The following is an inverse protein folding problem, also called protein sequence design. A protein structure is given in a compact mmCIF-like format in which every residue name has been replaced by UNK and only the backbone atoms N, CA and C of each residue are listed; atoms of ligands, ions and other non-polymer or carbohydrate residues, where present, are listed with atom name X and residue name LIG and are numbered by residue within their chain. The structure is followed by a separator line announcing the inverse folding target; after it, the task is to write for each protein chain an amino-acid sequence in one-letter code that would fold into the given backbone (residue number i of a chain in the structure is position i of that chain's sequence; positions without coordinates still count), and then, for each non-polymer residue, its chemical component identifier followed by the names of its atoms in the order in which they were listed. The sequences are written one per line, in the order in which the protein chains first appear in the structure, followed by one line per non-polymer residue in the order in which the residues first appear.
data_IF_982798186608
#
_entry.id   IF_982798186608
#
_cell.length_a   1.000
_cell.length_b   1.000
_cell.length_c   1.000
_cell.angle_alpha   90.00
_cell.angle_beta   90.00
_cell.angle_gamma   90.00
#
_symmetry.space_group_name_H-M   'P 1'
#
loop_
_entity.id
_entity.type
_entity.pdbx_description
1 polymer ?
#
# COMPACT_ATOMS: atom_id res chain seq x y z
N UNK A 1 -52.37 -36.71 0.84
CA UNK A 1 -52.80 -38.21 1.00
C UNK A 1 -52.87 -39.17 0.48
N UNK A 2 -51.90 -40.18 0.63
CA UNK A 2 -51.82 -41.65 0.40
C UNK A 2 -51.47 -42.08 -1.18
N UNK A 3 -50.26 -42.37 -1.88
CA UNK A 3 -49.86 -43.92 -1.12
C UNK A 3 -48.43 -43.80 -2.03
N UNK A 4 -47.27 -44.19 -1.80
CA UNK A 4 -46.30 -45.19 -1.37
C UNK A 4 -46.86 -46.55 -1.86
N UNK A 5 -45.40 -47.15 -2.76
CA UNK A 5 -45.20 -48.38 -3.32
C UNK A 5 -44.38 -48.74 -4.83
N UNK A 6 -43.07 -48.83 -4.55
CA UNK A 6 -41.92 -49.75 -4.51
C UNK A 6 -42.33 -50.97 -5.49
N UNK A 7 -40.77 -50.81 -6.45
CA UNK A 7 -40.05 -52.08 -6.23
C UNK A 7 -40.75 -53.26 -8.21
N UNK A 8 -39.70 -53.35 -8.59
CA UNK A 8 -39.26 -54.36 -9.24
C UNK A 8 -37.72 -54.79 -9.48
N UNK A 9 -37.47 -55.56 -9.11
CA UNK A 9 -36.79 -57.07 -9.74
C UNK A 9 -35.20 -57.00 -10.32
N UNK A 10 -34.15 -57.88 -10.09
CA UNK A 10 -34.09 -59.20 -9.41
C UNK A 10 -32.72 -59.68 -9.87
N UNK A 11 -32.23 -60.12 -8.47
CA UNK A 11 -30.89 -61.40 -8.57
C UNK A 11 -30.32 -61.27 -9.68
N UNK A 12 -29.06 -61.29 -9.35
CA UNK A 12 -27.93 -62.96 -9.84
C UNK A 12 -27.07 -62.92 -8.49
N UNK A 13 -26.77 -64.14 -7.99
CA UNK A 13 -26.00 -64.64 -6.75
C UNK A 13 -24.93 -65.47 -7.66
N UNK A 14 -23.71 -65.53 -7.14
CA UNK A 14 -22.42 -65.86 -7.85
C UNK A 14 -21.93 -66.38 -6.47
N UNK A 15 -21.56 -67.24 -6.01
CA UNK A 15 -21.11 -68.23 -5.37
C UNK A 15 -19.34 -68.25 -5.21
N UNK A 16 -18.70 -68.07 -4.65
CA UNK A 16 -17.59 -68.81 -4.00
C UNK A 16 -16.61 -68.71 -4.81
N UNK A 17 -15.19 -67.99 -4.03
CA UNK A 17 -13.84 -68.53 -4.32
C UNK A 17 -13.23 -67.77 -3.38
N UNK A 18 -12.58 -67.82 -1.89
CA UNK A 18 -11.60 -67.70 -0.59
C UNK A 18 -10.45 -68.17 -1.33
N UNK A 19 -9.39 -66.90 -1.53
CA UNK A 19 -7.93 -66.78 -1.51
C UNK A 19 -7.65 -65.49 -1.07
N UNK A 20 -7.28 -66.06 0.37
CA UNK A 20 -6.58 -64.78 1.19
C UNK A 20 -5.18 -65.00 0.87
N UNK A 21 -4.97 -63.61 0.01
CA UNK A 21 -3.46 -63.51 -0.25
C UNK A 21 -3.22 -61.89 0.78
N UNK A 22 -2.75 -62.42 1.96
CA UNK A 22 -1.58 -61.00 2.91
C UNK A 22 -0.54 -60.67 2.56
N UNK A 23 -0.85 -59.84 1.34
CA UNK A 23 0.38 -58.42 1.24
C UNK A 23 0.23 -57.54 1.64
N UNK A 24 1.00 -57.52 2.97
CA UNK A 24 1.82 -55.94 3.85
C UNK A 24 1.82 -55.16 2.40
N UNK A 25 0.83 -54.50 2.48
CA UNK A 25 1.63 -53.31 1.49
C UNK A 25 2.46 -51.73 2.37
N UNK A 26 3.45 -51.38 2.16
CA UNK A 26 4.16 -50.61 2.99
C UNK A 26 3.75 -49.24 2.32
N UNK A 27 2.89 -48.14 2.91
CA UNK A 27 2.50 -47.25 2.76
C UNK A 27 3.93 -46.31 2.74
N UNK A 28 4.29 -46.30 1.44
CA UNK A 28 5.41 -45.52 1.03
C UNK A 28 4.36 -44.26 0.57
N UNK A 29 4.96 -43.30 2.00
CA UNK A 29 4.33 -41.64 1.33
C UNK A 29 5.73 -41.15 0.74
N UNK A 30 5.02 -40.88 -0.57
CA UNK A 30 5.78 -40.28 -1.79
C UNK A 30 4.89 -39.10 -1.74
N UNK A 31 5.81 -38.06 -0.51
CA UNK A 31 5.97 -37.14 -0.35
C UNK A 31 6.44 -36.59 -1.38
N UNK A 32 6.15 -35.72 -2.74
CA UNK A 32 6.47 -35.04 -3.57
C UNK A 32 6.90 -33.70 -3.00
N UNK A 33 8.26 -33.79 -2.58
CA UNK A 33 9.18 -32.94 -2.46
C UNK A 33 10.45 -32.55 -3.69
N UNK A 34 9.15 -31.26 -3.95
CA UNK A 34 9.97 -30.89 -4.81
C UNK A 34 11.12 -30.31 -4.03
N UNK A 35 12.23 -30.72 -4.71
CA UNK A 35 13.65 -30.36 -4.25
C UNK A 35 13.69 -28.79 -4.82
N UNK A 36 14.61 -27.85 -4.20
CA UNK A 36 14.06 -26.42 -4.97
C UNK A 36 15.17 -26.20 -5.76
N UNK A 37 14.77 -25.75 -6.89
CA UNK A 37 15.70 -25.36 -8.07
C UNK A 37 16.57 -24.16 -8.00
N UNK A 38 17.92 -25.02 -8.29
CA UNK A 38 18.76 -23.81 -7.55
C UNK A 38 19.13 -23.24 -9.45
N UNK A 39 18.81 -21.87 -9.13
CA UNK A 39 18.84 -20.71 -9.78
C UNK A 39 20.02 -20.19 -9.53
N UNK A 40 20.92 -19.70 -10.39
CA UNK A 40 22.26 -19.35 -10.05
C UNK A 40 21.75 -17.93 -9.54
N UNK A 41 22.23 -17.50 -8.57
CA UNK A 41 21.60 -16.23 -7.95
C UNK A 41 22.08 -15.14 -9.50
N UNK A 42 21.38 -14.13 -9.68
CA UNK A 42 22.04 -13.23 -10.61
C UNK A 42 23.43 -12.78 -10.05
N UNK A 43 24.56 -12.44 -10.91
CA UNK A 43 25.51 -11.62 -10.57
C UNK A 43 25.72 -10.81 -9.65
N UNK A 44 26.19 -10.47 -8.51
CA UNK A 44 26.34 -9.37 -7.85
C UNK A 44 26.81 -8.08 -8.50
N UNK A 45 25.88 -7.40 -9.05
CA UNK A 45 26.59 -5.82 -9.68
C UNK A 45 26.89 -5.29 -8.58
N UNK A 46 28.24 -5.85 -8.36
CA UNK A 46 28.97 -4.31 -7.45
C UNK A 46 28.50 -2.97 -7.79
N UNK A 47 28.14 -2.54 -6.87
CA UNK A 47 27.53 -0.90 -6.88
C UNK A 47 28.64 -0.28 -7.30
N UNK A 48 28.43 0.56 -8.52
CA UNK A 48 29.72 1.75 -9.08
C UNK A 48 29.64 2.29 -7.72
N UNK A 49 30.87 2.97 -7.33
CA UNK A 49 30.97 3.76 -6.31
C UNK A 49 30.41 5.32 -6.53
N UNK A 50 29.34 5.05 -5.79
CA UNK A 50 28.31 6.42 -5.25
C UNK A 50 29.62 7.51 -5.05
N UNK A 51 29.58 8.89 -5.82
CA UNK A 51 29.84 9.82 -5.05
C UNK A 51 29.78 9.75 -3.90
N UNK A 52 30.58 10.16 -3.11
CA UNK A 52 30.43 10.27 -1.88
C UNK A 52 29.70 11.69 -1.44
N UNK A 53 28.41 11.91 -1.23
CA UNK A 53 27.46 12.77 -0.50
C UNK A 53 28.18 12.39 0.53
N UNK A 54 28.37 13.80 1.35
CA UNK A 54 28.46 13.65 2.56
C UNK A 54 27.90 12.87 3.50
N UNK A 55 28.18 12.42 4.35
CA UNK A 55 27.27 11.37 5.28
C UNK A 55 26.65 11.96 6.37
N UNK A 56 26.79 13.15 6.43
CA UNK A 56 25.65 15.04 7.06
C UNK A 56 24.62 14.85 6.87
N UNK A 57 24.62 14.83 5.25
CA UNK A 57 23.45 15.28 4.01
C UNK A 57 22.07 14.41 4.14
N UNK A 58 22.18 13.32 4.41
CA UNK A 58 21.31 11.84 4.83
C UNK A 58 21.01 11.64 6.52
N UNK A 59 21.57 12.26 7.47
CA UNK A 59 20.72 12.14 8.68
C UNK A 59 19.29 12.13 8.70
N UNK A 60 18.70 11.66 9.48
CA UNK A 60 17.19 12.19 9.98
C UNK A 60 16.68 13.15 10.27
N UNK A 61 18.19 13.95 10.86
CA UNK A 61 17.13 15.32 11.60
C UNK A 61 17.40 16.25 9.97
N UNK A 62 18.71 16.06 9.05
CA UNK A 62 18.87 16.62 8.04
C UNK A 62 17.28 16.39 6.90
N UNK A 63 16.74 15.16 7.29
CA UNK A 63 15.99 14.93 5.57
C UNK A 63 14.55 15.85 6.86
N UNK A 64 13.99 15.89 8.16
CA UNK A 64 13.25 16.35 8.46
C UNK A 64 13.48 17.79 8.17
N UNK A 65 14.63 18.69 8.25
CA UNK A 65 15.05 19.85 8.31
C UNK A 65 14.61 20.35 7.13
N UNK A 66 14.82 19.65 5.56
CA UNK A 66 14.36 19.81 4.32
C UNK A 66 13.08 19.28 4.08
N UNK A 67 12.60 18.98 4.85
CA UNK A 67 10.57 18.42 4.82
C UNK A 67 10.11 19.80 5.34
N UNK A 68 10.82 20.63 6.42
CA UNK A 68 10.18 21.89 6.98
C UNK A 68 9.98 22.79 5.91
N UNK A 69 11.61 23.06 5.30
CA UNK A 69 11.87 24.08 4.62
C UNK A 69 10.97 23.94 3.21
N UNK A 70 10.48 22.76 2.86
CA UNK A 70 10.10 22.59 1.38
C UNK A 70 8.33 23.22 1.81
N UNK A 71 8.11 23.21 3.36
CA UNK A 71 6.63 23.61 3.72
C UNK A 71 6.29 25.19 3.63
N UNK A 72 7.81 26.03 4.08
CA UNK A 72 7.74 27.10 4.11
C UNK A 72 7.31 28.05 2.88
N UNK A 73 7.12 27.80 1.43
CA UNK A 73 6.18 28.53 0.66
C UNK A 73 5.01 27.94 0.24
N UNK A 74 4.29 27.98 1.42
CA UNK A 74 2.94 27.17 1.38
C UNK A 74 1.80 28.09 0.26
N UNK A 75 1.91 29.52 0.52
CA UNK A 75 1.28 30.48 -0.22
C UNK A 75 2.10 30.51 -1.39
N UNK A 76 3.24 31.13 -1.95
CA UNK A 76 3.96 31.52 -2.78
C UNK A 76 4.04 30.86 -4.02
N UNK A 77 3.78 29.35 -3.89
CA UNK A 77 3.79 28.15 -5.09
C UNK A 77 2.54 27.95 -5.34
N UNK A 78 2.29 27.84 -6.95
CA UNK A 78 0.53 27.26 -7.25
C UNK A 78 0.63 25.87 -6.86
N UNK A 79 -0.92 25.16 -6.70
CA UNK A 79 -0.95 24.21 -6.59
C UNK A 79 -0.30 23.22 -6.83
N UNK A 80 -0.26 23.12 -8.15
CA UNK A 80 0.35 22.18 -9.11
C UNK A 80 2.15 22.14 -9.12
N UNK A 81 2.74 23.28 -8.53
CA UNK A 81 3.91 23.32 -8.42
C UNK A 81 4.44 22.26 -6.75
N UNK A 82 3.02 22.15 -6.02
CA UNK A 82 3.03 21.82 -4.48
C UNK A 82 3.52 20.63 -5.20
N UNK A 83 2.48 19.67 -5.90
CA UNK A 83 2.20 18.51 -6.07
C UNK A 83 3.60 18.06 -6.70
N UNK A 84 4.24 18.80 -7.17
CA UNK A 84 5.25 18.41 -8.14
C UNK A 84 6.36 17.94 -7.04
N UNK A 85 6.28 19.40 -6.34
CA UNK A 85 7.85 19.68 -5.32
C UNK A 85 7.39 18.41 -4.55
N UNK A 86 6.16 17.85 -3.80
CA UNK A 86 6.26 17.05 -2.68
C UNK A 86 6.43 15.33 -3.25
N UNK A 87 5.74 15.29 -4.59
CA UNK A 87 5.87 14.22 -5.32
C UNK A 87 7.83 13.84 -5.51
N UNK A 88 8.46 14.63 -6.04
CA UNK A 88 9.60 14.48 -5.54
C UNK A 88 10.16 14.23 -4.45
N UNK A 89 9.92 15.45 -3.84
CA UNK A 89 10.64 14.83 -2.21
C UNK A 89 10.32 13.34 -1.56
N UNK A 90 9.19 12.89 -1.74
CA UNK A 90 9.16 11.74 -0.78
C UNK A 90 9.43 10.71 -1.85
N UNK A 91 9.65 10.93 -3.03
CA UNK A 91 9.97 9.78 -4.17
C UNK A 91 11.61 9.28 -3.76
N UNK A 92 12.28 10.66 -3.56
CA UNK A 92 14.14 10.18 -2.97
C UNK A 92 14.26 8.83 -1.77
N UNK A 93 12.87 9.05 -0.93
CA UNK A 93 13.05 7.67 0.51
C UNK A 93 13.25 6.24 -0.40
N UNK A 94 13.72 5.62 0.09
CA UNK A 94 14.25 4.38 0.09
C UNK A 94 12.17 3.34 0.22
N UNK A 95 12.26 2.57 -1.12
CA UNK A 95 10.54 2.18 -0.91
C UNK A 95 11.08 0.53 -0.44
N UNK A 96 10.15 0.18 0.81
CA UNK A 96 10.88 -0.79 1.76
C UNK A 96 9.67 -1.52 2.22
N UNK A 97 9.09 -2.99 2.51
CA UNK A 97 8.37 -3.38 2.77
C UNK A 97 8.13 -3.29 4.22
N UNK A 98 7.11 -3.22 4.60
CA UNK A 98 6.81 -3.12 6.74
C UNK A 98 7.27 -3.85 7.12
N UNK A 99 7.08 -5.29 6.72
CA UNK A 99 7.81 -6.47 7.56
C UNK A 99 9.42 -5.96 7.20
N UNK A 100 10.59 -5.59 6.64
CA UNK A 100 11.74 -5.06 6.94
C UNK A 100 11.78 -3.89 7.72
N UNK A 101 10.72 -3.38 7.74
CA UNK A 101 10.71 -1.34 8.33
C UNK A 101 10.62 -1.78 9.74
N UNK A 102 9.50 -2.32 9.82
CA UNK A 102 8.69 -2.28 11.39
C UNK A 102 8.28 -3.47 12.18
N UNK A 103 8.93 -4.50 11.10
CA UNK A 103 8.54 -6.18 11.61
C UNK A 103 7.31 -6.07 11.96
N UNK A 104 6.68 -5.81 11.21
CA UNK A 104 4.62 -6.28 11.21
C UNK A 104 4.64 -5.84 9.56
N UNK A 105 3.71 -6.62 9.20
CA UNK A 105 3.35 -6.67 7.78
C UNK A 105 2.53 -5.35 7.08
N UNK A 106 1.61 -4.86 8.16
CA UNK A 106 0.97 -3.42 7.28
C UNK A 106 0.53 -2.69 8.45
N UNK A 107 1.51 -1.84 8.23
CA UNK A 107 2.18 -0.32 9.13
C UNK A 107 1.94 1.10 8.61
N UNK A 108 0.85 1.30 8.85
CA UNK A 108 0.90 2.81 7.86
C UNK A 108 1.60 3.49 8.77
N UNK A 109 2.58 4.27 8.32
CA UNK A 109 3.56 5.34 9.28
C UNK A 109 3.34 7.00 8.86
N UNK A 110 3.29 7.51 9.90
CA UNK A 110 3.42 9.07 9.70
C UNK A 110 4.81 9.59 8.82
N UNK A 111 4.18 10.67 8.32
CA UNK A 111 5.96 11.45 7.71
C UNK A 111 6.74 11.27 8.10
N UNK A 112 6.73 12.13 9.93
CA UNK A 112 8.05 12.14 10.77
C UNK A 112 8.65 10.68 10.52
N UNK A 113 7.96 9.87 11.07
CA UNK A 113 8.41 7.98 11.55
C UNK A 113 9.00 8.12 9.90
N UNK A 114 8.65 7.94 8.89
CA UNK A 114 8.71 7.94 7.23
C UNK A 114 10.54 8.48 7.21
N UNK A 115 10.42 9.72 7.08
CA UNK A 115 11.15 10.75 7.08
C UNK A 115 12.70 10.20 7.94
N UNK A 116 12.04 9.72 9.53
CA UNK A 116 13.64 9.07 10.51
C UNK A 116 14.10 7.87 10.10
N UNK A 117 13.38 6.89 9.32
CA UNK A 117 13.82 5.27 8.93
C UNK A 117 14.14 5.57 7.31
N UNK A 118 13.98 6.72 6.48
CA UNK A 118 14.64 6.67 5.31
C UNK A 118 13.91 6.12 4.35
N UNK A 119 12.31 6.15 4.28
CA UNK A 119 12.17 4.99 3.70
C UNK A 119 10.24 4.43 4.38
N UNK A 120 10.03 3.29 3.25
CA UNK A 120 8.23 3.23 4.38
C UNK A 120 7.62 2.13 2.85
N UNK A 121 6.45 2.07 2.77
CA UNK A 121 5.83 1.25 1.40
C UNK A 121 4.88 2.09 1.07
N UNK A 122 3.89 1.42 -0.24
CA UNK A 122 2.82 2.12 -0.83
C UNK A 122 2.14 3.59 -0.10
N UNK A 123 1.04 2.95 0.88
CA UNK A 123 0.68 3.74 1.67
C UNK A 123 0.91 4.82 2.01
N UNK A 124 2.55 4.54 3.00
CA UNK A 124 3.56 5.57 3.82
C UNK A 124 3.94 6.62 2.61
N UNK A 125 3.87 6.28 1.65
CA UNK A 125 4.62 7.94 0.31
C UNK A 125 3.36 8.33 -0.05
N UNK A 126 2.09 7.53 -0.04
CA UNK A 126 0.91 8.05 -0.65
C UNK A 126 0.58 9.29 0.76
N UNK A 127 0.49 8.66 2.13
CA UNK A 127 -0.02 9.10 3.14
C UNK A 127 1.03 10.62 3.40
N UNK A 128 2.05 10.10 3.16
CA UNK A 128 2.86 11.04 3.41
C UNK A 128 2.85 12.43 2.67
N UNK A 129 2.88 12.14 1.49
CA UNK A 129 2.55 12.95 0.90
C UNK A 129 0.87 13.68 0.75
N UNK A 130 -0.06 13.72 1.19
CA UNK A 130 -1.28 14.29 1.33
C UNK A 130 -1.11 14.66 2.79
N UNK A 131 -0.76 14.40 3.95
CA UNK A 131 -0.53 15.13 4.67
C UNK A 131 0.43 16.35 4.74
N UNK A 132 1.45 15.98 3.93
CA UNK A 132 2.54 17.52 3.65
C UNK A 132 1.55 18.80 2.79
N UNK A 133 0.98 17.99 1.58
CA UNK A 133 0.22 18.88 0.85
C UNK A 133 -0.56 19.51 1.66
N UNK A 134 -1.97 19.04 2.60
CA UNK A 134 -2.59 19.37 3.54
C UNK A 134 -2.36 20.42 4.23
N UNK A 135 -1.02 20.18 5.14
CA UNK A 135 -0.60 21.15 5.70
C UNK A 135 0.14 22.49 4.87
N UNK A 136 0.56 22.63 3.56
CA UNK A 136 0.64 23.09 2.69
C UNK A 136 -0.57 23.94 2.20
N UNK A 137 -1.54 23.57 2.66
CA UNK A 137 -2.83 24.30 2.09
C UNK A 137 -3.43 23.99 1.07
N UNK A 138 -2.96 22.83 0.76
CA UNK A 138 -3.82 22.17 -0.72
C UNK A 138 -5.33 21.79 -0.09
N UNK A 139 -6.22 21.89 -0.40
CA UNK A 139 -7.67 21.21 0.04
C UNK A 139 -7.88 19.92 0.10
N UNK A 140 -8.05 19.28 1.49
CA UNK A 140 -8.10 17.92 1.63
C UNK A 140 -9.60 17.74 0.87
N UNK A 141 -10.48 17.56 0.54
CA UNK A 141 -11.50 17.39 -0.16
C UNK A 141 -11.10 17.42 -1.52
N UNK A 142 -10.24 17.74 -2.36
CA UNK A 142 -9.64 17.81 -3.83
C UNK A 142 -8.47 16.49 -3.46
N UNK A 143 -8.02 15.98 -2.44
CA UNK A 143 -6.98 15.15 -2.33
C UNK A 143 -8.01 13.88 -2.07
N UNK A 144 -7.26 12.54 -2.28
CA UNK A 144 -8.13 11.09 -1.96
C UNK A 144 -6.70 10.25 -2.02
N UNK A 145 -6.65 9.28 -0.89
CA UNK A 145 -5.73 8.45 -1.02
C UNK A 145 -6.68 7.05 -1.16
N UNK A 146 -5.88 6.35 -2.41
CA UNK A 146 -6.55 5.40 -3.50
C UNK A 146 -5.62 3.88 -3.27
N UNK A 147 -6.65 3.22 -3.34
CA UNK A 147 -6.49 1.70 -3.05
C UNK A 147 -6.59 1.70 -3.92
N UNK A 148 -5.47 0.32 -5.18
CA UNK A 148 -5.88 0.29 -6.70
C UNK A 148 -5.07 -1.55 -6.70
N UNK A 149 -5.62 -2.03 -7.69
CA UNK A 149 -4.98 -2.99 -8.11
C UNK A 149 -3.52 -2.85 -9.53
N UNK A 150 -2.80 -2.78 -8.89
CA UNK A 150 -1.41 -2.20 -9.84
C UNK A 150 -1.84 -3.60 -11.12
N UNK A 151 -1.54 -3.63 -12.34
CA UNK A 151 -1.32 -4.83 -12.87
C UNK A 151 0.01 -4.59 -13.79
N UNK A 152 0.82 -4.03 -13.17
CA UNK A 152 2.54 -4.03 -13.56
C UNK A 152 2.88 -4.66 -12.70
N UNK A 153 2.63 -4.40 -11.37
CA UNK A 153 2.94 -5.83 -10.26
C UNK A 153 2.29 -6.39 -9.85
N UNK A 154 0.71 -6.60 -10.44
CA UNK A 154 -0.06 -7.92 -10.10
C UNK A 154 -0.02 -8.12 -8.44
N UNK A 155 -0.09 -6.62 -7.97
CA UNK A 155 -0.19 -6.56 -6.22
C UNK A 155 -0.86 -5.55 -6.09
N UNK A 156 -1.98 -5.29 -4.65
CA UNK A 156 -2.18 -4.03 -4.43
C UNK A 156 -1.46 -2.97 -4.44
N UNK A 157 -1.57 -1.83 -4.55
CA UNK A 157 -0.80 -0.53 -4.26
C UNK A 157 -1.96 0.53 -3.66
N UNK A 158 -0.87 1.53 -3.49
CA UNK A 158 -1.68 2.65 -2.87
C UNK A 158 -1.14 4.05 -3.24
N UNK A 159 -2.12 4.98 -4.01
CA UNK A 159 -1.32 5.75 -4.15
C UNK A 159 -2.01 7.40 -3.70
N UNK A 160 -2.05 8.43 -4.49
CA UNK A 160 -2.58 10.13 -3.73
C UNK A 160 -2.95 10.44 -5.25
N UNK A 161 -4.48 10.76 -5.53
CA UNK A 161 -5.24 11.37 -6.36
C UNK A 161 -5.37 12.55 -5.65
N UNK A 162 -5.09 13.62 -6.97
CA UNK A 162 -5.70 15.26 -6.40
C UNK A 162 -6.28 15.44 -7.60
N UNK A 163 -7.40 15.88 -7.17
CA UNK A 163 -8.75 16.39 -8.03
C UNK A 163 -8.87 18.38 -8.34
N UNK A 164 -8.83 18.47 -9.60
CA UNK A 164 -8.95 19.87 -9.57
C UNK A 164 -10.06 20.44 -9.53
N UNK A 165 -11.28 19.09 -10.06
CA UNK A 165 -12.52 19.60 -10.09
C UNK A 165 -13.20 18.48 -9.68
N UNK A 166 -14.43 18.35 -9.13
CA UNK A 166 -14.96 17.39 -8.28
C UNK A 166 -14.85 16.04 -9.19
N UNK A 167 -15.73 16.25 -10.57
CA UNK A 167 -15.61 15.21 -11.28
C UNK A 167 -14.77 14.59 -12.39
N UNK A 168 -13.51 15.69 -11.77
CA UNK A 168 -12.69 15.31 -13.06
C UNK A 168 -11.34 14.08 -13.42
N UNK A 169 -11.08 14.45 -14.12
CA UNK A 169 -9.58 13.18 -14.46
C UNK A 169 -8.77 13.52 -13.16
N UNK A 170 -8.39 12.83 -11.89
CA UNK A 170 -7.54 13.42 -11.04
C UNK A 170 -5.57 12.69 -11.55
N UNK A 171 -5.36 13.60 -11.29
CA UNK A 171 -3.64 13.73 -11.16
C UNK A 171 -3.23 12.48 -10.08
N UNK A 172 -2.16 11.43 -10.49
CA UNK A 172 -2.16 10.65 -9.57
C UNK A 172 -0.70 10.79 -9.36
N UNK A 173 -0.42 10.81 -7.74
CA UNK A 173 0.85 10.85 -7.43
C UNK A 173 1.37 9.16 -6.97
N UNK A 174 2.57 9.04 -7.28
CA UNK A 174 2.73 7.69 -7.12
C UNK A 174 4.46 7.24 -6.62
N UNK A 175 4.78 6.46 -5.91
CA UNK A 175 5.82 6.60 -5.69
C UNK A 175 6.35 5.48 -6.91
N UNK A 176 6.21 4.79 -7.25
CA UNK A 176 7.02 3.60 -8.49
C UNK A 176 6.47 4.73 -9.68
N UNK A 177 6.11 5.11 -10.42
CA UNK A 177 5.95 6.07 -11.22
C UNK A 177 6.09 7.50 -10.72
N UNK A 178 6.95 8.06 -11.40
CA UNK A 178 7.87 8.94 -10.29
C UNK A 178 6.84 10.59 -10.81
N UNK A 179 6.58 10.20 -12.22
CA UNK A 179 5.68 11.41 -13.19
C UNK A 179 4.39 11.92 -12.60
N UNK A 180 4.13 13.25 -12.36
CA UNK A 180 2.36 13.12 -12.10
C UNK A 180 1.82 13.21 -13.42
N UNK A 181 0.73 11.70 -13.61
CA UNK A 181 0.36 11.77 -14.79
C UNK A 181 -1.07 12.04 -14.04
N UNK A 182 -1.67 12.01 -15.42
CA UNK A 182 -4.07 11.65 -15.03
C UNK A 182 -4.36 10.08 -15.11
N UNK A 183 -5.41 10.22 -14.26
CA UNK A 183 -5.72 9.05 -14.08
C UNK A 183 -6.32 7.89 -15.25
N UNK A 184 -6.56 8.72 -16.21
CA UNK A 184 -6.95 8.53 -17.50
C UNK A 184 -5.30 7.97 -18.04
N UNK A 185 -4.63 8.49 -17.85
CA UNK A 185 -2.57 8.04 -18.25
C UNK A 185 -2.44 6.85 -17.71
N UNK A 186 -2.58 6.02 -16.59
CA UNK A 186 -2.59 5.19 -15.54
C UNK A 186 -3.48 4.02 -15.77
N UNK A 187 -3.69 3.72 -17.09
CA UNK A 187 -4.38 2.47 -17.30
C UNK A 187 -4.04 0.58 -16.50
N UNK A 188 -2.90 1.21 -16.12
CA UNK A 188 -2.13 0.00 -15.16
C UNK A 188 -2.62 -0.25 -13.61
N UNK A 189 -3.50 1.24 -13.43
CA UNK A 189 -3.76 1.37 -11.75
C UNK A 189 -5.29 1.21 -11.96
N UNK A 190 -5.69 -0.13 -11.32
CA UNK A 190 -7.57 -0.76 -11.49
C UNK A 190 -7.94 -0.25 -10.22
N UNK A 191 -9.06 1.43 -9.86
CA UNK A 191 -9.40 1.35 -8.72
C UNK A 191 -10.29 0.48 -7.78
N UNK A 192 -10.25 0.32 -6.50
CA UNK A 192 -11.42 -0.31 -5.90
C UNK A 192 -11.24 0.33 -4.77
N UNK A 193 -11.03 1.56 -4.02
CA UNK A 193 -11.88 2.73 -3.18
C UNK A 193 -10.54 3.34 -3.40
N UNK A 194 -11.12 4.51 -2.84
CA UNK A 194 -10.49 5.65 -2.53
C UNK A 194 -11.16 6.57 -0.84
N UNK A 195 -10.45 7.28 -0.30
CA UNK A 195 -10.77 7.83 1.17
C UNK A 195 -9.93 9.19 1.12
N UNK A 196 -10.70 9.96 2.12
CA UNK A 196 -9.94 11.10 2.70
C UNK A 196 -10.41 11.45 4.05
N UNK A 197 -10.30 12.24 5.30
CA UNK A 197 -10.79 12.55 5.99
C UNK A 197 -12.61 13.04 5.76
N UNK A 198 -13.11 13.32 5.05
CA UNK A 198 -14.38 13.19 4.20
C UNK A 198 -15.24 12.26 4.08
N UNK A 199 -15.02 11.46 3.39
CA UNK A 199 -15.52 10.19 3.07
C UNK A 199 -15.00 9.08 2.33
N UNK A 200 -15.46 7.97 2.07
CA UNK A 200 -15.12 6.48 1.19
C UNK A 200 -16.28 6.70 -0.05
N UNK A 201 -15.14 6.43 -1.24
CA UNK A 201 -15.89 6.28 -2.63
C UNK A 201 -15.58 4.65 -2.85
N UNK A 202 -16.30 4.14 -3.60
CA UNK A 202 -15.72 2.61 -4.36
C UNK A 202 -15.95 2.21 -5.71
N UNK A 203 -14.81 2.37 -6.32
CA UNK A 203 -14.39 2.32 -7.66
C UNK A 203 -14.56 3.72 -8.33
N UNK A 204 -14.70 3.49 -9.38
CA UNK A 204 -14.73 5.08 -9.74
C UNK A 204 -16.07 6.31 -9.54
N UNK A 205 -16.96 5.50 -8.89
CA UNK A 205 -18.26 6.27 -7.94
C UNK A 205 -17.73 7.85 -7.65
N UNK A 206 -18.42 8.92 -8.17
CA UNK A 206 -17.87 10.01 -7.78
C UNK A 206 -18.85 10.80 -5.77
N UNK A 207 -19.50 9.49 -5.83
CA UNK A 207 -20.39 9.81 -4.27
C UNK A 207 -20.06 8.93 -3.70
N UNK A 208 -19.73 9.45 -2.29
CA UNK A 208 -19.38 8.72 -1.01
C UNK A 208 -20.16 7.58 -0.56
N UNK A 209 -19.83 6.64 -0.24
CA UNK A 209 -20.82 5.46 -0.07
C UNK A 209 -21.11 5.57 1.52
N UNK A 210 -19.94 5.69 2.43
CA UNK A 210 -19.74 5.82 3.39
C UNK A 210 -18.76 7.18 4.45
N UNK A 211 -19.07 7.22 5.65
CA UNK A 211 -17.18 7.38 6.66
C UNK A 211 -16.45 6.65 6.68
N UNK A 212 -15.10 7.51 6.73
CA UNK A 212 -13.77 6.86 6.22
C UNK A 212 -13.42 5.85 7.49
N UNK A 213 -14.43 6.50 8.69
CA UNK A 213 -14.18 5.76 10.20
C UNK A 213 -14.52 3.89 10.24
N UNK A 214 -14.75 3.44 9.08
CA UNK A 214 -14.02 1.77 9.29
C UNK A 214 -13.19 1.54 8.72
N UNK A 215 -12.12 2.22 8.14
CA UNK A 215 -10.79 1.91 7.91
C UNK A 215 -9.90 2.13 8.75
N UNK A 216 -9.89 1.22 10.20
CA UNK A 216 -9.10 0.99 11.41
C UNK A 216 -7.78 1.68 11.05
N UNK A 217 -6.98 1.82 10.36
CA UNK A 217 -5.85 1.69 10.18
C UNK A 217 -5.50 3.23 9.65
N UNK A 218 -6.37 3.75 9.20
CA UNK A 218 -6.65 5.27 9.04
C UNK A 218 -7.02 6.51 10.27
N UNK A 219 -8.07 5.48 11.17
CA UNK A 219 -8.37 6.14 12.36
C UNK A 219 -6.82 6.13 13.02
N UNK A 220 -6.69 4.88 13.55
CA UNK A 220 -5.23 4.49 14.17
C UNK A 220 -3.66 5.42 13.73
N UNK A 221 -3.43 5.91 12.32
CA UNK A 221 -2.58 6.64 11.75
C UNK A 221 -3.19 8.41 11.77
N UNK A 222 -4.12 8.37 12.50
CA UNK A 222 -4.60 9.67 12.48
C UNK A 222 -4.45 10.69 14.16
N UNK A 223 -5.16 9.28 15.04
CA UNK A 223 -4.31 9.76 16.77
C UNK A 223 -3.26 9.49 16.37
N UNK A 224 -2.19 9.20 15.98
CA UNK A 224 -0.42 9.16 16.33
C UNK A 224 -0.36 10.43 15.90
N UNK A 225 -0.57 10.71 14.02
CA UNK A 225 -0.25 11.94 13.73
C UNK A 225 -0.37 13.60 14.60
N UNK A 226 -1.92 13.53 14.98
CA UNK A 226 -2.47 14.42 15.59
C UNK A 226 -2.06 14.45 17.68
N UNK A 227 -1.50 13.33 18.14
CA UNK A 227 -0.98 13.45 18.92
C UNK A 227 0.85 13.99 19.14
N UNK A 228 1.38 13.73 18.16
CA UNK A 228 3.03 13.88 17.84
C UNK A 228 2.96 15.45 17.05
N UNK A 229 1.82 16.23 16.72
CA UNK A 229 1.37 17.52 16.22
C UNK A 229 1.33 18.34 17.63
N UNK A 230 0.57 17.77 19.01
CA UNK A 230 0.13 18.39 19.88
C UNK A 230 1.71 18.64 20.50
N UNK A 231 2.40 17.96 21.07
CA UNK A 231 3.29 17.59 21.57
C UNK A 231 4.12 18.53 21.26
N UNK A 232 4.42 18.53 19.70
CA UNK A 232 5.46 19.58 18.76
C UNK A 232 4.98 20.97 19.34
N UNK A 233 3.64 21.60 19.36
CA UNK A 233 3.00 22.76 19.31
C UNK A 233 2.98 23.05 21.23
N UNK A 234 3.05 22.27 21.61
CA UNK A 234 3.58 22.23 23.52
C UNK A 234 4.92 22.80 23.41
N UNK A 235 5.62 22.68 22.92
CA UNK A 235 7.21 22.43 22.75
C UNK A 235 7.66 24.25 22.35
N UNK A 236 6.65 24.25 21.29
CA UNK A 236 6.90 25.77 20.76
C UNK A 236 6.13 27.12 21.75
N UNK A 237 4.90 26.76 22.70
CA UNK A 237 4.33 27.63 23.31
C UNK A 237 5.32 27.82 24.78
N UNK A 238 6.59 26.76 25.23
CA UNK A 238 6.89 27.02 26.65
C UNK A 238 8.81 27.25 26.61
N UNK A 239 8.70 27.89 25.08
CA UNK A 239 9.85 29.01 24.78
C UNK A 239 9.17 30.56 24.45
#
# INVERSE_FOLDING_TARGET
MVKLLRSFHKTRRYTVATVFFMLVFPLLFNGCGKKPVDHPLPPVIEPKPAVKKSSDDNTPAARINRWLALMKNKYTVSVREKLELVNLFFNQLEFIDDIYLWGTEDYWATPQEMLINNGGDCEDFAIAKYFTLSRMNVPQEKMRLAYVKSLRQQQPHMVLNYFSATDGDPLVLDNVEREILSASQRPDLIPVYSFNNRGLWIGENPTPKTSPHGLSRWQQLQDRFYQNTVTHLRDELVD
#
